data_IF_733390326802
#
_entry.id   IF_733390326802
#
_cell.length_a   1.000
_cell.length_b   1.000
_cell.length_c   1.000
_cell.angle_alpha   90.00
_cell.angle_beta   90.00
_cell.angle_gamma   90.00
#
_symmetry.space_group_name_H-M   'P 1'
#
loop_
_entity.id
_entity.type
_entity.pdbx_description
1 polymer ?
#
# COMPACT_ATOMS: atom_id res chain seq x y z
N UNK A 1 -18.06 -52.65 -20.44
CA UNK A 1 -18.52 -52.71 -19.08
C UNK A 1 -18.58 -51.52 -18.60
N UNK A 2 -19.93 -51.17 -18.11
CA UNK A 2 -19.92 -50.32 -17.49
C UNK A 2 -19.97 -50.36 -15.64
N UNK A 3 -19.52 -49.25 -15.42
CA UNK A 3 -19.51 -48.31 -13.76
C UNK A 3 -19.35 -47.22 -13.96
N UNK A 4 -20.14 -46.15 -13.83
CA UNK A 4 -21.29 -45.38 -13.00
C UNK A 4 -20.67 -44.41 -12.82
N UNK A 5 -20.78 -43.31 -13.04
CA UNK A 5 -20.54 -41.87 -12.25
C UNK A 5 -22.07 -41.49 -11.95
N UNK A 6 -21.26 -41.29 -10.33
CA UNK A 6 -21.96 -41.17 -9.12
C UNK A 6 -21.98 -39.35 -9.11
N UNK A 7 -23.25 -38.69 -9.34
CA UNK A 7 -23.67 -37.19 -9.53
C UNK A 7 -24.66 -37.29 -7.71
N UNK A 8 -23.67 -36.88 -6.99
CA UNK A 8 -24.04 -36.31 -6.03
C UNK A 8 -24.51 -34.72 -6.08
N UNK A 9 -26.01 -34.40 -5.92
CA UNK A 9 -26.72 -33.82 -5.72
C UNK A 9 -27.05 -33.21 -4.16
N UNK A 10 -26.33 -32.57 -3.33
CA UNK A 10 -26.80 -32.07 -2.02
C UNK A 10 -27.57 -30.70 -2.26
N UNK A 11 -29.27 -31.08 -1.97
CA UNK A 11 -29.92 -29.56 -2.11
C UNK A 11 -29.87 -29.70 -0.60
N UNK A 12 -29.72 -28.19 -0.36
CA UNK A 12 -29.63 -27.57 0.74
C UNK A 12 -30.72 -26.40 0.66
N UNK A 13 -31.83 -26.54 1.16
CA UNK A 13 -33.25 -25.91 1.05
C UNK A 13 -32.72 -24.43 2.09
N UNK A 14 -33.00 -23.27 0.98
CA UNK A 14 -33.45 -21.94 1.95
C UNK A 14 -35.03 -21.85 2.68
N UNK A 15 -35.00 -21.96 3.35
CA UNK A 15 -36.31 -21.76 4.20
C UNK A 15 -36.53 -20.12 4.23
N UNK A 16 -36.69 -19.63 3.59
CA UNK A 16 -37.20 -17.90 3.54
C UNK A 16 -38.61 -18.26 4.42
N UNK A 17 -38.39 -17.63 5.57
CA UNK A 17 -38.84 -17.68 6.96
C UNK A 17 -40.15 -15.76 6.17
N UNK A 18 -40.80 -15.31 5.43
CA UNK A 18 -41.81 -14.37 5.71
C UNK A 18 -42.02 -13.63 6.81
N UNK A 19 -42.68 -12.72 6.71
CA UNK A 19 -42.79 -11.95 7.95
C UNK A 19 -43.32 -10.45 7.88
N UNK A 20 -44.37 -10.53 7.19
CA UNK A 20 -45.21 -9.16 7.40
C UNK A 20 -45.48 -8.94 8.92
N UNK A 21 -45.70 -7.69 9.03
CA UNK A 21 -46.33 -6.31 10.37
C UNK A 21 -46.26 -5.58 10.38
N UNK A 22 -47.62 -4.82 9.75
CA UNK A 22 -48.52 -4.08 10.42
C UNK A 22 -48.51 -3.20 11.15
N UNK A 23 -49.33 -1.97 10.69
CA UNK A 23 -49.66 -1.45 11.71
C UNK A 23 -50.51 -1.04 13.33
N UNK A 24 -49.82 0.26 13.99
CA UNK A 24 -50.93 0.36 15.43
C UNK A 24 -49.82 1.04 16.45
N UNK A 25 -50.12 2.38 16.73
CA UNK A 25 -51.51 3.25 16.75
C UNK A 25 -51.29 4.26 17.08
N UNK A 26 -51.46 5.25 17.09
CA UNK A 26 -52.10 6.76 18.16
C UNK A 26 -51.57 7.62 18.94
N UNK A 27 -51.00 8.59 19.01
CA UNK A 27 -51.83 9.91 19.63
C UNK A 27 -50.92 10.76 20.22
N UNK A 28 -51.07 12.34 19.83
CA UNK A 28 -51.46 12.92 20.76
C UNK A 28 -51.52 14.54 20.55
N UNK A 29 -53.12 15.02 20.55
CA UNK A 29 -53.33 16.28 20.06
C UNK A 29 -53.48 17.42 20.41
N UNK A 30 -53.65 18.15 19.51
CA UNK A 30 -53.77 20.17 20.43
C UNK A 30 -53.44 20.62 19.36
N UNK A 31 -54.80 20.94 18.23
CA UNK A 31 -55.90 21.22 18.35
C UNK A 31 -56.17 23.27 18.48
N UNK A 32 -56.71 23.47 17.41
CA UNK A 32 -56.57 24.79 17.20
C UNK A 32 -58.12 24.98 16.64
N UNK A 33 -58.85 25.18 17.37
CA UNK A 33 -60.56 25.73 16.55
C UNK A 33 -60.22 27.32 17.34
N UNK A 34 -61.32 27.53 15.70
CA UNK A 34 -61.38 29.10 15.59
C UNK A 34 -62.34 29.93 16.88
N UNK A 35 -62.56 31.36 17.15
CA UNK A 35 -63.13 32.13 16.83
C UNK A 35 -63.41 32.64 18.21
N UNK A 36 -63.76 33.69 18.70
CA UNK A 36 -64.22 35.16 17.61
C UNK A 36 -63.26 36.35 18.32
N UNK A 37 -63.69 37.75 17.40
CA UNK A 37 -64.13 38.63 17.63
C UNK A 37 -64.87 39.40 18.83
N UNK A 38 -64.14 40.22 19.72
CA UNK A 38 -65.47 41.41 20.24
C UNK A 38 -65.23 42.26 19.40
N UNK A 39 -66.12 43.29 18.79
CA UNK A 39 -66.94 44.40 18.39
C UNK A 39 -66.91 45.04 20.06
N UNK A 40 -65.97 46.29 20.47
CA UNK A 40 -66.32 47.65 21.54
C UNK A 40 -65.93 48.71 20.93
N UNK A 41 -67.05 49.31 20.15
CA UNK A 41 -67.13 50.86 19.71
C UNK A 41 -67.72 51.20 21.17
N UNK A 42 -66.52 52.43 21.76
CA UNK A 42 -67.16 53.05 22.80
C UNK A 42 -65.89 53.82 23.07
N UNK A 43 -66.71 55.45 22.54
CA UNK A 43 -66.53 57.02 22.81
C UNK A 43 -65.11 57.52 22.74
N UNK A 44 -65.28 58.27 21.36
CA UNK A 44 -64.42 59.21 21.15
C UNK A 44 -64.66 60.47 22.53
N UNK A 45 -63.38 60.97 23.07
CA UNK A 45 -63.59 62.56 23.73
C UNK A 45 -63.37 63.37 22.86
N UNK A 46 -63.78 64.81 22.97
CA UNK A 46 -63.63 65.62 22.13
C UNK A 46 -62.13 66.41 21.68
N UNK A 47 -62.20 67.25 20.83
CA UNK A 47 -60.94 67.87 20.73
C UNK A 47 -60.61 68.66 21.39
N UNK A 48 -59.13 68.82 22.04
CA UNK A 48 -58.78 70.08 22.21
C UNK A 48 -56.92 70.22 21.77
N UNK A 49 -57.56 71.40 20.68
CA UNK A 49 -56.35 71.79 19.79
C UNK A 49 -55.23 72.22 20.97
N UNK A 50 -54.15 72.11 21.06
CA UNK A 50 -52.78 72.28 22.12
C UNK A 50 -51.88 71.85 21.31
N UNK A 51 -51.29 72.51 20.40
CA UNK A 51 -49.69 72.90 19.81
C UNK A 51 -48.74 71.72 19.63
N UNK A 52 -48.64 71.45 18.72
CA UNK A 52 -47.35 70.86 18.21
C UNK A 52 -45.83 71.05 18.63
N UNK A 53 -45.10 70.73 18.99
CA UNK A 53 -43.85 71.24 19.37
C UNK A 53 -43.16 70.95 18.11
N UNK A 54 -42.25 71.94 17.14
CA UNK A 54 -41.49 71.90 16.04
C UNK A 54 -40.47 70.91 16.23
N UNK A 55 -41.08 69.71 16.10
CA UNK A 55 -39.61 68.34 15.79
C UNK A 55 -39.98 67.61 14.51
N UNK A 56 -40.02 68.47 13.79
CA UNK A 56 -40.31 67.59 12.11
C UNK A 56 -38.83 67.26 11.81
N UNK A 57 -38.22 66.22 12.67
CA UNK A 57 -37.16 65.19 12.31
C UNK A 57 -37.69 63.79 11.39
N UNK A 58 -37.98 63.69 10.68
CA UNK A 58 -38.20 62.58 10.01
C UNK A 58 -37.77 61.49 10.79
N UNK A 59 -38.05 60.41 10.56
CA UNK A 59 -37.54 58.90 11.60
C UNK A 59 -36.33 59.04 11.44
N UNK A 60 -36.18 58.93 12.92
CA UNK A 60 -34.28 59.13 13.38
C UNK A 60 -33.22 57.87 11.77
N UNK A 61 -32.14 58.22 11.55
CA UNK A 61 -31.64 56.95 10.66
C UNK A 61 -31.18 55.95 11.26
N UNK A 62 -31.49 54.84 10.68
CA UNK A 62 -31.25 53.33 11.40
C UNK A 62 -29.80 53.29 11.59
N UNK A 63 -29.19 54.02 11.42
CA UNK A 63 -27.48 53.55 11.15
C UNK A 63 -26.87 54.72 11.38
N UNK A 64 -25.85 54.96 12.19
CA UNK A 64 -24.96 56.14 11.56
C UNK A 64 -23.42 56.16 11.06
N UNK A 65 -23.09 54.89 11.41
CA UNK A 65 -21.79 53.68 11.07
C UNK A 65 -22.43 52.61 10.63
N UNK A 66 -21.08 52.38 9.98
CA UNK A 66 -21.31 50.95 9.62
C UNK A 66 -21.28 49.82 10.88
N UNK A 67 -20.43 50.15 11.89
CA UNK A 67 -20.64 49.12 13.39
C UNK A 67 -22.43 49.21 13.79
N UNK A 68 -23.12 50.14 13.66
CA UNK A 68 -24.49 50.32 13.64
C UNK A 68 -25.21 49.06 13.20
N UNK A 69 -24.42 48.52 12.36
CA UNK A 69 -25.45 47.58 10.64
C UNK A 69 -25.13 46.43 11.33
N UNK A 70 -23.97 45.99 12.07
CA UNK A 70 -23.42 44.36 12.59
C UNK A 70 -24.68 43.63 13.02
N UNK A 71 -25.15 43.02 12.56
CA UNK A 71 -26.69 41.83 13.01
C UNK A 71 -25.86 40.54 13.30
N UNK A 72 -24.36 40.27 13.51
CA UNK A 72 -23.79 39.30 13.93
C UNK A 72 -23.86 38.08 12.77
N UNK A 73 -24.47 38.19 11.58
CA UNK A 73 -24.22 37.26 10.55
C UNK A 73 -23.31 37.53 9.71
N UNK A 74 -22.83 36.34 9.14
CA UNK A 74 -21.47 36.78 8.84
C UNK A 74 -21.77 36.54 6.95
N UNK A 75 -23.23 35.61 7.18
CA UNK A 75 -23.48 34.91 5.65
C UNK A 75 -23.68 35.79 5.08
N UNK A 76 -24.66 37.07 4.99
CA UNK A 76 -24.87 38.08 4.35
C UNK A 76 -23.77 38.71 4.03
N UNK A 77 -22.31 38.81 5.05
CA UNK A 77 -20.96 39.51 4.64
C UNK A 77 -21.24 41.00 5.06
N UNK A 78 -20.26 41.59 5.36
CA UNK A 78 -20.48 42.79 5.98
C UNK A 78 -21.03 44.14 5.59
N UNK A 79 -22.30 44.16 6.86
CA UNK A 79 -22.97 45.62 6.46
C UNK A 79 -22.56 47.22 6.30
N UNK A 80 -23.06 47.55 5.13
CA UNK A 80 -22.79 49.12 5.63
C UNK A 80 -24.05 49.64 5.87
N UNK A 81 -23.93 51.42 6.65
CA UNK A 81 -24.99 51.98 6.83
C UNK A 81 -24.81 52.79 5.46
N UNK A 82 -26.17 52.68 4.30
CA UNK A 82 -25.66 53.76 3.37
C UNK A 82 -27.28 54.82 3.25
N UNK A 83 -27.25 56.02 3.10
CA UNK A 83 -27.99 57.00 3.81
C UNK A 83 -28.66 56.68 4.71
N UNK A 84 -28.40 56.44 6.14
CA UNK A 84 -29.27 56.24 7.42
C UNK A 84 -29.90 54.79 7.60
N UNK A 85 -29.83 53.86 6.43
CA UNK A 85 -30.38 53.10 6.33
C UNK A 85 -29.28 51.47 6.31
N UNK A 86 -29.26 50.42 7.06
CA UNK A 86 -28.52 49.33 7.00
C UNK A 86 -28.91 48.79 5.46
N UNK A 87 -27.77 48.46 4.74
CA UNK A 87 -27.76 47.61 3.62
C UNK A 87 -26.64 46.58 3.72
N UNK A 88 -27.38 44.83 3.74
CA UNK A 88 -26.50 43.59 4.00
C UNK A 88 -25.75 44.09 2.83
N UNK A 89 -24.27 43.02 3.20
CA UNK A 89 -22.98 43.32 2.40
C UNK A 89 -23.67 42.22 1.08
N UNK A 90 -22.05 41.66 0.82
CA UNK A 90 -22.39 40.63 -0.47
C UNK A 90 -22.32 39.61 0.25
N UNK A 91 -23.04 38.42 0.17
CA UNK A 91 -23.42 37.36 0.74
C UNK A 91 -22.12 35.99 0.33
N UNK A 92 -21.81 35.72 1.40
CA UNK A 92 -20.44 34.39 1.83
C UNK A 92 -20.87 33.97 0.47
N UNK A 93 -20.22 33.55 -0.77
CA UNK A 93 -20.60 31.99 -1.36
C UNK A 93 -19.62 31.13 -0.74
N UNK A 94 -19.95 30.06 -0.19
CA UNK A 94 -19.26 28.54 0.32
C UNK A 94 -19.43 27.56 -0.91
N UNK A 95 -18.78 28.23 -1.94
CA UNK A 95 -18.49 27.13 -3.12
C UNK A 95 -17.64 26.28 -2.87
N UNK A 96 -17.24 24.99 -2.42
CA UNK A 96 -16.70 24.02 -3.27
C UNK A 96 -17.43 23.26 -3.90
N UNK A 97 -16.72 21.96 -4.69
CA UNK A 97 -17.47 21.34 -6.00
C UNK A 97 -18.06 20.04 -5.16
N UNK A 98 -19.02 19.40 -6.42
CA UNK A 98 -20.10 18.60 -5.90
C UNK A 98 -19.99 17.56 -5.28
N UNK A 99 -18.99 17.12 -4.09
CA UNK A 99 -18.98 16.14 -3.35
C UNK A 99 -19.34 16.13 -2.13
N UNK A 100 -18.43 17.76 -1.72
CA UNK A 100 -18.46 18.09 -0.62
C UNK A 100 -19.47 19.29 0.39
N UNK A 101 -20.93 18.62 1.03
CA UNK A 101 -21.46 19.39 1.71
C UNK A 101 -22.72 20.12 1.43
N UNK A 102 -23.98 19.83 2.66
CA UNK A 102 -25.32 20.98 2.49
C UNK A 102 -24.67 22.40 2.81
N UNK A 103 -25.18 23.11 1.97
CA UNK A 103 -24.82 24.79 1.36
C UNK A 103 -25.33 25.35 3.15
N UNK A 104 -24.73 24.93 4.24
CA UNK A 104 -24.92 25.73 5.76
C UNK A 104 -23.70 26.43 5.75
N UNK A 105 -23.96 27.88 5.26
CA UNK A 105 -23.36 29.03 5.97
C UNK A 105 -24.03 29.44 7.64
N UNK A 106 -23.31 29.21 8.78
CA UNK A 106 -24.00 29.41 10.10
C UNK A 106 -23.28 30.85 10.48
N UNK A 107 -25.21 31.41 10.72
CA UNK A 107 -24.70 32.89 10.66
C UNK A 107 -23.68 33.19 11.95
N UNK A 108 -23.07 32.54 12.98
CA UNK A 108 -22.96 32.80 13.90
C UNK A 108 -20.93 32.59 13.83
N UNK A 109 -20.49 31.29 12.57
CA UNK A 109 -19.37 31.11 12.79
C UNK A 109 -19.14 31.12 11.04
N UNK A 110 -19.77 31.84 10.02
CA UNK A 110 -19.49 31.79 8.78
C UNK A 110 -19.77 30.05 7.75
N UNK A 111 -18.83 30.33 6.77
CA UNK A 111 -18.95 29.36 6.03
C UNK A 111 -18.52 27.86 6.91
N UNK A 112 -18.82 26.92 7.56
CA UNK A 112 -18.21 25.70 8.51
C UNK A 112 -18.69 24.72 7.35
N UNK A 113 -17.56 24.28 7.02
CA UNK A 113 -17.20 22.54 6.58
C UNK A 113 -16.76 21.52 7.67
N UNK A 114 -17.92 21.03 8.52
CA UNK A 114 -17.96 19.51 8.56
C UNK A 114 -17.32 18.91 7.73
N UNK A 115 -16.38 19.14 7.03
CA UNK A 115 -16.11 17.60 6.15
C UNK A 115 -16.36 16.23 6.66
N UNK A 116 -17.20 15.73 6.43
CA UNK A 116 -17.63 14.14 6.81
C UNK A 116 -16.92 13.53 6.96
N UNK A 117 -16.66 12.23 7.74
CA UNK A 117 -16.09 11.08 7.68
C UNK A 117 -16.62 9.83 7.62
N UNK A 118 -17.77 9.62 6.53
CA UNK A 118 -18.53 8.84 6.56
C UNK A 118 -18.24 7.41 6.66
N UNK A 119 -16.93 7.36 6.70
CA UNK A 119 -16.74 5.59 7.09
C UNK A 119 -15.73 5.07 7.43
N UNK A 120 -15.14 6.57 8.57
CA UNK A 120 -14.29 6.37 9.71
C UNK A 120 -12.99 6.07 9.45
N UNK A 121 -12.24 6.26 8.67
CA UNK A 121 -11.25 5.81 7.85
C UNK A 121 -10.08 7.08 8.61
N UNK A 122 -10.60 8.35 8.84
CA UNK A 122 -10.14 9.45 9.08
C UNK A 122 -9.69 10.48 7.90
N UNK A 123 -10.00 10.26 6.58
CA UNK A 123 -10.02 10.73 5.76
C UNK A 123 -11.15 11.84 5.78
N UNK A 124 -11.35 13.06 5.16
CA UNK A 124 -12.12 13.88 4.87
C UNK A 124 -13.12 13.57 3.48
N UNK A 125 -14.40 13.47 3.84
CA UNK A 125 -15.29 13.31 2.17
C UNK A 125 -14.92 13.96 0.98
N UNK A 126 -14.25 15.16 1.40
CA UNK A 126 -13.99 16.08 0.65
C UNK A 126 -12.39 15.72 -0.12
N UNK A 127 -11.58 15.32 0.71
CA UNK A 127 -10.75 14.84 0.46
C UNK A 127 -9.80 13.67 -0.12
N UNK A 128 -11.37 12.73 -0.11
CA UNK A 128 -11.63 11.38 0.02
C UNK A 128 -12.08 10.84 -1.73
N UNK A 129 -10.99 9.88 -2.51
CA UNK A 129 -11.51 9.73 -3.73
C UNK A 129 -12.38 8.86 -3.82
N UNK A 130 -12.85 8.29 -2.08
CA UNK A 130 -14.33 7.01 -2.32
C UNK A 130 -14.59 7.19 -0.50
N UNK A 131 -15.50 7.94 -0.85
CA UNK A 131 -16.04 8.43 0.85
C UNK A 131 -17.16 7.59 1.21
N UNK A 132 -17.47 6.26 1.27
CA UNK A 132 -18.06 5.12 1.09
C UNK A 132 -17.29 3.87 1.44
N UNK A 133 -15.90 3.86 1.14
CA UNK A 133 -14.97 2.90 1.60
C UNK A 133 -13.67 3.27 1.87
N UNK A 134 -13.97 2.91 3.18
CA UNK A 134 -12.74 2.98 4.14
C UNK A 134 -11.43 2.12 4.13
N UNK A 135 -11.26 2.03 2.56
CA UNK A 135 -10.27 0.87 2.16
C UNK A 135 -9.41 1.93 1.29
N UNK A 136 -10.00 2.83 0.76
CA UNK A 136 -9.51 3.84 -0.37
C UNK A 136 -9.72 5.19 -0.05
N UNK A 137 -8.52 5.66 0.25
CA UNK A 137 -8.58 6.72 1.25
C UNK A 137 -7.24 7.46 1.25
N UNK A 138 -6.68 8.76 1.41
CA UNK A 138 -5.00 9.53 1.19
C UNK A 138 -4.35 8.79 2.20
N UNK A 139 -3.86 8.08 1.81
CA UNK A 139 -2.12 7.15 2.52
C UNK A 139 -2.72 6.17 2.54
N UNK A 140 -3.84 5.24 2.07
CA UNK A 140 -3.92 4.40 2.39
C UNK A 140 -2.99 3.14 1.54
N UNK A 141 -2.42 1.82 2.07
CA UNK A 141 -1.59 1.14 1.43
C UNK A 141 -1.78 0.85 0.06
N UNK A 142 -1.26 0.56 -1.09
CA UNK A 142 -1.91 0.40 -2.74
C UNK A 142 -1.57 -0.96 -2.81
N UNK A 143 -2.54 -1.07 -3.13
CA UNK A 143 -3.22 -2.84 -3.52
C UNK A 143 -3.08 -2.57 -5.31
N UNK A 144 -2.26 -3.88 -5.86
CA UNK A 144 -2.28 -4.37 -6.93
C UNK A 144 -3.54 -4.68 -7.48
N UNK A 145 -4.81 -3.49 -7.47
CA UNK A 145 -6.13 -3.91 -8.07
C UNK A 145 -6.60 -2.93 -8.76
N UNK A 146 -5.86 -2.31 -9.53
CA UNK A 146 -6.57 -1.34 -10.53
C UNK A 146 -7.22 -0.20 -9.91
N UNK A 147 -7.23 -0.06 -9.07
CA UNK A 147 -7.91 1.46 -7.97
C UNK A 147 -6.35 2.03 -7.72
N UNK A 148 -6.55 3.33 -7.00
CA UNK A 148 -5.73 4.21 -6.93
C UNK A 148 -6.48 4.30 -5.23
N UNK A 149 -5.98 3.75 -4.51
CA UNK A 149 -6.05 3.32 -3.37
C UNK A 149 -5.71 4.03 -2.26
N UNK A 150 -4.79 5.11 -2.27
CA UNK A 150 -4.14 5.72 -1.67
C UNK A 150 -4.72 7.32 -1.78
N UNK A 151 -5.35 7.92 -3.17
CA UNK A 151 -5.96 8.66 -3.64
C UNK A 151 -4.94 10.09 -4.24
N UNK A 152 -3.50 9.56 -4.34
CA UNK A 152 -2.13 10.45 -4.69
C UNK A 152 -2.48 10.79 -6.26
N UNK A 153 -3.38 9.90 -7.24
CA UNK A 153 -3.65 9.74 -8.52
C UNK A 153 -2.98 8.82 -9.10
N UNK A 154 -1.76 7.99 -8.99
CA UNK A 154 -1.51 6.92 -9.27
C UNK A 154 -2.17 5.65 -9.10
N UNK A 155 -2.49 5.15 -10.07
CA UNK A 155 -3.36 3.52 -9.44
C UNK A 155 -1.82 2.61 -9.83
N UNK A 156 -2.09 1.90 -8.73
CA UNK A 156 -1.28 0.45 -8.55
C UNK A 156 0.53 1.36 -8.55
N UNK A 157 1.13 2.28 -7.95
CA UNK A 157 2.22 2.70 -8.01
C UNK A 157 3.35 1.51 -7.46
N UNK A 158 3.98 0.84 -8.24
CA UNK A 158 5.14 0.32 -7.75
C UNK A 158 5.46 -1.60 -8.42
N UNK A 159 4.14 -1.44 -9.24
CA UNK A 159 3.87 -2.79 -9.58
C UNK A 159 5.14 -3.28 -10.31
N UNK A 160 5.54 -4.73 -9.62
CA UNK A 160 6.78 -5.38 -10.12
C UNK A 160 6.27 -6.61 -10.38
N UNK A 161 7.49 -7.21 -11.55
CA UNK A 161 6.83 -8.39 -12.06
C UNK A 161 7.94 -9.26 -10.83
N UNK A 162 7.53 -10.69 -10.06
CA UNK A 162 8.42 -11.19 -8.71
C UNK A 162 8.34 -12.61 -10.29
N UNK A 163 9.60 -13.26 -9.52
CA UNK A 163 9.68 -14.67 -9.79
C UNK A 163 10.03 -15.47 -9.08
N UNK A 164 9.71 -16.64 -9.09
CA UNK A 164 10.07 -17.92 -8.23
C UNK A 164 11.20 -17.79 -8.18
N UNK A 165 11.80 -18.03 -6.57
CA UNK A 165 12.97 -18.34 -6.11
C UNK A 165 12.43 -19.67 -5.34
N UNK A 166 13.04 -20.42 -5.92
CA UNK A 166 12.38 -21.94 -5.04
C UNK A 166 13.73 -21.95 -4.16
N UNK A 167 15.04 -21.54 -3.57
CA UNK A 167 15.95 -22.14 -2.81
C UNK A 167 16.34 -20.77 -2.08
N UNK A 168 16.19 -19.58 -2.75
CA UNK A 168 15.71 -17.92 -1.69
C UNK A 168 17.30 -18.13 -1.68
N UNK A 169 17.85 -17.73 -2.91
CA UNK A 169 19.36 -17.27 -3.43
C UNK A 169 19.13 -16.03 -4.24
N UNK A 170 18.06 -15.46 -4.46
CA UNK A 170 17.65 -14.72 -5.26
C UNK A 170 17.83 -14.86 -6.34
N UNK A 171 18.03 -15.73 -7.45
CA UNK A 171 17.64 -15.69 -8.78
C UNK A 171 16.71 -16.85 -9.31
N UNK A 172 16.08 -16.54 -9.86
CA UNK A 172 14.93 -17.37 -10.27
C UNK A 172 15.24 -18.53 -11.41
N UNK A 173 15.12 -19.51 -11.61
CA UNK A 173 14.99 -20.55 -13.07
C UNK A 173 14.53 -19.49 -14.48
N UNK A 174 14.74 -19.94 -15.36
CA UNK A 174 14.37 -19.66 -16.55
C UNK A 174 13.18 -19.67 -16.80
N UNK A 175 12.60 -20.70 -16.09
CA UNK A 175 10.91 -21.09 -16.28
C UNK A 175 10.37 -20.92 -15.28
N UNK A 176 10.77 -20.24 -14.11
CA UNK A 176 9.99 -19.53 -13.46
C UNK A 176 8.86 -19.22 -13.41
N UNK A 177 8.06 -19.35 -12.43
CA UNK A 177 6.64 -18.86 -12.17
C UNK A 177 6.93 -17.86 -11.66
N UNK A 178 5.92 -16.92 -12.22
CA UNK A 178 5.39 -15.31 -12.69
C UNK A 178 4.63 -14.56 -12.07
N UNK A 179 4.46 -13.55 -11.21
CA UNK A 179 3.47 -12.98 -10.26
C UNK A 179 3.60 -11.23 -10.50
N UNK A 180 2.11 -10.67 -11.06
CA UNK A 180 2.41 -9.23 -10.97
C UNK A 180 1.93 -8.79 -9.32
N UNK A 181 2.68 -7.64 -8.96
CA UNK A 181 2.07 -7.56 -7.61
C UNK A 181 2.76 -6.02 -7.05
N UNK A 182 2.43 -5.51 -6.22
CA UNK A 182 3.15 -4.01 -5.74
C UNK A 182 3.88 -4.56 -4.59
N UNK A 183 3.66 -5.51 -3.76
CA UNK A 183 4.26 -5.96 -2.24
C UNK A 183 4.56 -7.74 -2.93
N UNK A 184 6.03 -8.48 -2.38
CA UNK A 184 6.53 -9.61 -2.32
C UNK A 184 5.28 -10.62 -2.28
N UNK A 185 4.56 -11.61 -3.52
CA UNK A 185 3.62 -12.68 -3.05
C UNK A 185 3.68 -13.50 -2.41
N UNK A 186 2.95 -14.30 -1.65
CA UNK A 186 2.84 -15.29 -0.64
C UNK A 186 3.64 -16.50 -1.78
N UNK A 187 4.31 -17.15 -0.91
CA UNK A 187 5.16 -18.08 -1.52
C UNK A 187 4.29 -19.37 -1.81
N UNK A 188 2.88 -19.50 -1.65
CA UNK A 188 1.73 -20.34 -1.93
C UNK A 188 1.43 -20.00 -2.82
N UNK A 189 1.81 -21.13 -3.84
CA UNK A 189 1.50 -20.56 -5.82
C UNK A 189 2.51 -20.59 -5.87
N UNK A 190 3.58 -20.13 -5.67
CA UNK A 190 5.16 -19.86 -6.28
C UNK A 190 5.56 -21.37 -7.75
N UNK A 191 5.11 -22.82 -7.21
CA UNK A 191 5.35 -23.60 -7.34
C UNK A 191 6.27 -24.51 -6.60
N UNK A 192 7.05 -23.83 -6.23
CA UNK A 192 8.14 -24.52 -5.27
C UNK A 192 7.86 -24.94 -3.40
N UNK A 193 8.72 -26.01 -3.22
CA UNK A 193 8.20 -26.98 -2.09
C UNK A 193 9.37 -25.97 -0.81
N UNK A 194 10.58 -25.37 -0.92
CA UNK A 194 11.62 -25.66 -0.27
C UNK A 194 11.41 -24.51 0.59
N UNK A 195 11.60 -25.01 2.05
CA UNK A 195 11.68 -24.12 3.36
C UNK A 195 11.96 -22.39 3.42
N UNK A 196 12.89 -22.32 2.30
CA UNK A 196 13.87 -20.78 2.19
C UNK A 196 12.65 -20.29 0.58
N UNK A 197 12.02 -20.84 0.17
CA UNK A 197 11.12 -20.83 -1.28
C UNK A 197 11.05 -19.40 -1.52
N UNK A 198 10.72 -18.46 -2.04
CA UNK A 198 10.52 -16.95 -1.95
C UNK A 198 10.05 -16.54 -3.72
N UNK A 199 10.39 -14.74 -3.51
CA UNK A 199 10.00 -14.83 -4.60
C UNK A 199 11.11 -13.70 -4.93
N UNK A 200 11.92 -13.33 -6.28
CA UNK A 200 13.20 -12.25 -6.57
C UNK A 200 12.34 -11.05 -7.65
N UNK A 201 12.37 -9.80 -7.56
CA UNK A 201 12.10 -9.13 -8.42
C UNK A 201 13.56 -9.38 -9.67
N UNK A 202 14.43 -9.85 -9.74
CA UNK A 202 15.24 -9.96 -10.58
C UNK A 202 15.05 -10.80 -12.24
N UNK A 203 15.02 -10.20 -12.91
CA UNK A 203 14.58 -11.02 -13.89
C UNK A 203 15.03 -11.69 -14.40
N UNK A 204 14.82 -13.43 -14.58
CA UNK A 204 16.02 -14.36 -15.06
C UNK A 204 15.82 -14.49 -16.48
N UNK A 205 16.90 -13.95 -16.88
CA UNK A 205 17.65 -14.08 -18.62
C UNK A 205 18.91 -15.30 -18.61
N UNK A 206 19.02 -15.55 -20.12
CA UNK A 206 20.38 -16.28 -19.88
C UNK A 206 21.56 -16.58 -19.45
N UNK A 207 21.83 -14.63 -18.71
CA UNK A 207 22.96 -14.34 -18.27
C UNK A 207 22.68 -13.92 -16.68
N UNK A 208 21.82 -14.66 -15.78
CA UNK A 208 20.87 -13.93 -14.61
C UNK A 208 20.10 -15.07 -14.37
N UNK A 209 19.36 -16.03 -14.87
CA UNK A 209 18.79 -17.36 -14.38
C UNK A 209 19.90 -18.16 -13.42
N UNK A 210 19.00 -18.90 -12.57
CA UNK A 210 19.96 -19.65 -11.90
C UNK A 210 19.81 -21.00 -12.76
N UNK A 211 20.79 -21.86 -12.56
CA UNK A 211 20.65 -23.25 -13.28
C UNK A 211 20.56 -24.62 -12.47
N UNK A 212 20.25 -24.20 -11.01
CA UNK A 212 19.69 -25.15 -10.13
C UNK A 212 18.82 -24.36 -9.23
N UNK A 213 17.73 -24.42 -9.14
CA UNK A 213 16.53 -24.05 -8.35
C UNK A 213 16.08 -24.43 -6.98
N UNK A 214 16.86 -25.56 -6.92
CA UNK A 214 16.95 -26.31 -5.79
C UNK A 214 18.03 -26.22 -4.65
N UNK A 215 19.02 -25.45 -5.14
CA UNK A 215 20.18 -24.88 -4.14
C UNK A 215 21.03 -23.77 -4.37
N UNK A 216 20.82 -23.38 -3.36
CA UNK A 216 21.16 -21.68 -3.06
C UNK A 216 22.67 -21.42 -3.30
N UNK A 217 23.45 -22.96 -3.33
CA UNK A 217 24.48 -22.10 -3.93
C UNK A 217 25.31 -22.20 -5.50
N UNK A 218 24.02 -22.67 -6.10
CA UNK A 218 24.37 -22.36 -7.29
C UNK A 218 23.58 -21.39 -7.88
N UNK A 219 23.98 -20.29 -8.44
CA UNK A 219 23.77 -19.16 -9.13
C UNK A 219 24.90 -17.83 -9.83
N UNK A 220 24.18 -17.08 -10.70
CA UNK A 220 24.95 -16.59 -11.91
C UNK A 220 26.01 -15.88 -11.06
N UNK A 221 27.36 -16.28 -11.15
CA UNK A 221 28.22 -15.30 -10.52
C UNK A 221 28.80 -15.76 -9.11
N UNK A 222 28.52 -16.58 -8.43
CA UNK A 222 29.36 -17.69 -7.97
C UNK A 222 30.39 -17.33 -7.31
N UNK A 223 31.31 -17.33 -6.72
CA UNK A 223 32.73 -16.61 -6.58
C UNK A 223 33.30 -18.33 -5.75
N UNK A 224 32.27 -18.90 -4.27
CA UNK A 224 33.25 -19.85 -3.40
C UNK A 224 33.14 -21.36 -4.64
N UNK A 225 33.71 -21.96 -4.20
CA UNK A 225 34.49 -23.42 -4.06
C UNK A 225 34.00 -24.38 -3.19
N UNK A 226 33.00 -25.43 -3.70
CA UNK A 226 32.73 -26.24 -3.05
C UNK A 226 33.29 -27.80 -3.34
N UNK A 227 33.71 -28.81 -2.25
CA UNK A 227 34.03 -30.00 -2.81
C UNK A 227 32.78 -30.92 -2.33
N UNK A 228 31.42 -30.37 -2.69
CA UNK A 228 30.49 -31.01 -2.41
C UNK A 228 29.34 -31.14 -4.14
N UNK A 229 29.49 -31.90 -5.10
CA UNK A 229 28.79 -31.37 -6.21
C UNK A 229 27.13 -30.61 -5.87
N UNK A 230 26.57 -30.75 -6.52
CA UNK A 230 25.29 -30.08 -6.27
C UNK A 230 24.40 -31.30 -7.28
N UNK A 231 23.46 -31.11 -5.97
CA UNK A 231 22.35 -32.40 -6.09
C UNK A 231 21.03 -32.51 -6.51
N UNK A 232 20.65 -33.50 -7.66
CA UNK A 232 19.03 -33.41 -8.25
C UNK A 232 18.77 -32.36 -9.44
N UNK A 233 19.55 -31.48 -9.93
CA UNK A 233 19.50 -30.75 -10.81
C UNK A 233 19.78 -31.15 -12.53
N UNK A 234 20.79 -31.54 -12.58
CA UNK A 234 21.96 -31.83 -13.94
C UNK A 234 22.38 -33.20 -14.12
N UNK A 235 21.76 -34.00 -14.63
CA UNK A 235 22.52 -35.35 -14.84
C UNK A 235 23.83 -35.62 -15.10
N UNK A 236 24.56 -36.19 -13.82
CA UNK A 236 26.21 -36.35 -13.30
C UNK A 236 26.03 -35.31 -11.93
N UNK A 237 27.11 -35.58 -10.88
CA UNK A 237 27.91 -35.03 -10.47
C UNK A 237 28.10 -33.91 -10.52
N UNK A 238 27.58 -32.71 -10.29
CA UNK A 238 28.02 -31.04 -11.57
C UNK A 238 28.97 -30.25 -10.51
N UNK A 239 29.25 -29.64 -10.85
CA UNK A 239 30.09 -28.61 -10.13
C UNK A 239 30.17 -27.49 -10.60
N UNK A 240 28.97 -26.87 -11.52
CA UNK A 240 28.79 -25.50 -11.75
C UNK A 240 28.13 -24.78 -11.22
N UNK A 241 28.80 -24.02 -10.25
CA UNK A 241 28.02 -23.30 -9.08
C UNK A 241 27.55 -22.06 -9.60
N UNK A 242 28.74 -21.55 -10.54
CA UNK A 242 28.23 -20.04 -11.43
C UNK A 242 27.53 -19.92 -12.27
N UNK A 243 27.12 -21.37 -13.09
CA UNK A 243 25.97 -21.76 -14.15
C UNK A 243 26.72 -20.64 -15.63
N UNK A 244 27.93 -20.99 -15.86
CA UNK A 244 28.55 -20.58 -17.16
C UNK A 244 28.93 -22.01 -17.66
N UNK A 245 28.65 -23.10 -17.47
CA UNK A 245 28.45 -24.43 -18.02
C UNK A 245 30.36 -24.92 -18.05
N UNK A 246 31.02 -24.32 -17.03
CA UNK A 246 32.68 -24.64 -16.73
C UNK A 246 32.80 -25.30 -15.64
N UNK A 247 33.64 -26.51 -15.54
CA UNK A 247 33.89 -26.83 -14.20
C UNK A 247 35.21 -26.27 -13.69
N UNK A 248 35.43 -25.28 -12.98
CA UNK A 248 36.77 -24.71 -12.66
C UNK A 248 37.11 -25.10 -11.27
N UNK A 249 38.75 -25.68 -11.46
CA UNK A 249 39.17 -26.25 -10.14
C UNK A 249 39.70 -25.21 -9.02
N UNK A 250 38.95 -24.70 -7.78
CA UNK A 250 40.21 -24.03 -7.34
C UNK A 250 41.80 -24.05 -7.33
N UNK A 251 42.31 -25.09 -7.88
CA UNK A 251 43.61 -25.26 -7.96
C UNK A 251 43.74 -25.73 -8.54
N UNK A 252 44.82 -25.45 -9.90
CA UNK A 252 45.47 -26.17 -10.91
C UNK A 252 47.00 -26.34 -10.55
N UNK A 253 47.04 -25.50 -9.38
CA UNK A 253 49.17 -24.99 -9.13
C UNK A 253 49.55 -26.80 -8.89
N UNK A 254 50.90 -26.92 -9.26
CA UNK A 254 51.36 -28.05 -8.94
C UNK A 254 52.74 -27.93 -7.47
N UNK A 255 52.09 -28.73 -6.50
CA UNK A 255 53.17 -28.16 -4.98
C UNK A 255 54.66 -29.15 -5.00
N UNK A 256 55.45 -28.42 -4.62
CA UNK A 256 57.03 -28.74 -4.63
C UNK A 256 57.73 -28.71 -3.60
N UNK A 257 58.51 -28.78 -3.31
CA UNK A 257 60.00 -28.40 -2.53
C UNK A 257 61.21 -28.17 -2.99
N UNK A 258 61.46 -27.47 -3.43
CA UNK A 258 62.98 -27.30 -3.82
C UNK A 258 64.17 -26.59 -3.48
N UNK A 259 65.17 -26.85 -3.21
CA UNK A 259 66.53 -26.18 -2.69
C UNK A 259 66.94 -25.25 -3.75
N UNK A 260 67.34 -24.05 -3.41
CA UNK A 260 67.59 -22.97 -4.37
C UNK A 260 68.67 -22.14 -2.93
N UNK A 261 69.81 -22.49 -3.59
CA UNK A 261 70.59 -21.16 -2.59
C UNK A 261 70.84 -21.67 -1.50
N UNK A 262 70.67 -23.07 -0.86
CA UNK A 262 70.59 -23.00 0.71
C UNK A 262 69.77 -23.36 1.37
N UNK A 263 68.37 -22.76 0.90
CA UNK A 263 67.18 -22.38 1.94
C UNK A 263 66.04 -23.23 0.46
N UNK A 264 64.85 -23.44 1.58
CA UNK A 264 64.03 -24.65 1.02
C UNK A 264 63.20 -23.20 -0.02
N UNK A 265 62.62 -23.41 -0.98
CA UNK A 265 61.47 -22.56 -1.53
C UNK A 265 60.46 -23.85 -1.85
N UNK A 266 59.05 -22.96 -1.07
CA UNK A 266 57.89 -23.77 -1.35
C UNK A 266 57.11 -23.60 -2.16
N UNK A 267 56.57 -24.30 -3.51
CA UNK A 267 55.31 -24.27 -4.27
C UNK A 267 54.42 -24.86 -3.48
N UNK A 268 52.85 -24.07 -3.25
CA UNK A 268 52.07 -24.34 -2.69
C UNK A 268 51.19 -24.82 -3.20
N UNK A 269 50.51 -26.26 -3.51
CA UNK A 269 49.92 -26.72 -4.79
C UNK A 269 49.55 -28.51 -4.69
N UNK A 270 49.23 -29.01 -5.42
CA UNK A 270 48.80 -30.77 -5.66
C UNK A 270 50.11 -31.64 -5.93
N UNK A 271 50.54 -32.36 -5.12
CA UNK A 271 51.24 -33.16 -5.73
C UNK A 271 51.05 -34.26 -6.85
N UNK A 272 51.75 -34.33 -7.87
CA UNK A 272 51.78 -34.68 -9.14
C UNK A 272 50.39 -34.51 -9.77
N UNK A 273 49.16 -35.16 -10.04
CA UNK A 273 48.19 -35.06 -11.20
C UNK A 273 47.00 -34.09 -10.05
N UNK A 274 46.78 -33.11 -10.74
CA UNK A 274 45.66 -32.34 -9.85
C UNK A 274 44.45 -33.26 -10.29
N UNK A 275 43.37 -33.39 -9.08
CA UNK A 275 42.45 -34.46 -8.61
C UNK A 275 41.54 -33.85 -9.64
N UNK A 276 40.28 -34.56 -10.40
CA UNK A 276 39.26 -33.93 -10.70
C UNK A 276 38.22 -33.34 -9.59
N UNK A 277 37.16 -32.56 -9.66
CA UNK A 277 36.15 -32.05 -8.78
C UNK A 277 35.91 -32.88 -7.90
N UNK A 278 35.31 -32.65 -6.85
CA UNK A 278 35.60 -33.30 -5.82
C UNK A 278 35.97 -34.99 -5.44
N UNK A 279 37.48 -35.44 -5.88
CA UNK A 279 37.85 -36.32 -6.03
C UNK A 279 39.22 -35.46 -4.69
N UNK A 280 39.97 -36.34 -3.57
CA UNK A 280 40.42 -36.03 -2.44
C UNK A 280 42.17 -36.69 -3.75
N UNK A 281 43.11 -35.47 -3.43
CA UNK A 281 44.18 -35.31 -3.64
C UNK A 281 45.16 -35.49 -2.24
N UNK A 282 46.48 -35.30 -2.92
CA UNK A 282 48.01 -35.13 -2.06
C UNK A 282 48.28 -33.70 -2.12
N UNK A 283 47.81 -32.95 -1.32
CA UNK A 283 48.24 -31.28 -1.74
C UNK A 283 49.54 -30.96 -0.42
N UNK A 284 50.97 -30.28 -1.44
CA UNK A 284 51.98 -29.77 -0.78
C UNK A 284 51.40 -28.22 0.11
N UNK A 285 51.29 -28.18 1.16
CA UNK A 285 50.95 -27.33 2.67
C UNK A 285 52.35 -26.25 2.60
N UNK A 286 53.31 -27.06 3.06
CA UNK A 286 54.35 -26.39 3.08
C UNK A 286 55.97 -27.54 2.60
N UNK A 287 57.21 -26.95 3.07
CA UNK A 287 58.06 -27.46 3.26
C UNK A 287 58.76 -27.83 4.75
N UNK A 288 59.08 -28.99 5.08
CA UNK A 288 59.58 -28.66 6.22
C UNK A 288 61.30 -28.10 6.03
N UNK A 289 62.00 -28.26 7.42
CA UNK A 289 63.96 -27.72 7.17
C UNK A 289 64.50 -28.55 6.86
N UNK A 290 64.53 -29.77 6.59
CA UNK A 290 65.09 -30.66 5.60
C UNK A 290 64.80 -30.54 4.29
N UNK A 291 63.63 -29.76 3.87
CA UNK A 291 63.12 -29.44 2.17
C UNK A 291 62.24 -30.38 1.90
N UNK A 292 61.55 -31.16 2.48
CA UNK A 292 60.14 -32.63 2.29
C UNK A 292 59.30 -31.87 2.38
N UNK A 293 58.60 -32.04 1.33
CA UNK A 293 57.32 -31.81 1.46
C UNK A 293 56.41 -32.08 2.65
N UNK A 294 55.45 -31.18 3.28
CA UNK A 294 54.92 -31.34 4.09
C UNK A 294 53.21 -31.54 3.58
N UNK A 295 52.72 -32.72 3.59
CA UNK A 295 51.40 -32.88 2.81
C UNK A 295 50.11 -32.99 3.18
N UNK A 296 49.43 -33.04 3.00
CA UNK A 296 47.64 -33.71 3.72
C UNK A 296 47.07 -33.83 2.69
N UNK A 297 46.04 -34.40 2.85
CA UNK A 297 44.84 -34.73 2.03
C UNK A 297 43.69 -34.08 1.79
N UNK A 298 43.31 -33.57 0.85
CA UNK A 298 42.43 -32.32 0.38
C UNK A 298 41.74 -32.69 -0.88
N UNK A 299 40.08 -32.28 -0.82
CA UNK A 299 39.60 -32.58 -2.16
C UNK A 299 39.50 -31.24 -2.88
N UNK A 300 39.73 -31.50 -4.64
CA UNK A 300 39.88 -30.42 -5.19
C UNK A 300 38.11 -29.86 -5.15
N UNK A 301 37.89 -28.14 -4.67
CA UNK A 301 36.64 -27.87 -4.45
C UNK A 301 36.88 -26.86 -5.94
N UNK A 302 35.73 -26.76 -6.61
CA UNK A 302 34.90 -26.33 -7.67
C UNK A 302 33.95 -25.82 -7.83
N UNK A 303 33.51 -24.94 -8.71
CA UNK A 303 32.43 -23.60 -8.85
C UNK A 303 32.66 -24.15 -10.49
#
# INVERSE_FOLDING_TARGET
MDRAVIVLFVALGVVACGGESREGDDGRDGGADAAPLPDDDAGAPPDDDAGVPPDDAGPAPECTTDADCANDDLCDGTERCAAGACVAGTPLSCIVDDTCSPEACDPATGCETPAGDRDDDGADDCSDCAPDDPTIHPGADELCNEVDDDCDGAIDPGVRTWFADCDGDSHASLRASSATSCEEPAVDGSGCTGADAGWTDRMPTRRTADCADDDARVFVGQEAYFTTPVEGTLAEADFDFDCDGEEEPESAAAGECTRAGGSCRTSVGWSGEVPSCGEPGTFVASCSGACAPVTETRVQACR
#
